data_IF_165258552810
#
_entry.id   IF_165258552810
#
_cell.length_a   1.000
_cell.length_b   1.000
_cell.length_c   1.000
_cell.angle_alpha   90.00
_cell.angle_beta   90.00
_cell.angle_gamma   90.00
#
_symmetry.space_group_name_H-M   'P 1'
#
loop_
_entity.id
_entity.type
_entity.pdbx_description
1 polymer ?
#
# COMPACT_ATOMS: atom_id res chain seq x y z
N UNK A 1 -4.14 15.82 2.52
CA UNK A 1 -4.65 14.54 1.97
C UNK A 1 -3.32 14.06 0.83
N UNK A 2 -3.91 14.68 -0.33
CA UNK A 2 -2.93 14.70 -1.84
C UNK A 2 -1.62 14.40 -2.06
N UNK A 3 -0.80 15.52 -0.78
CA UNK A 3 0.74 15.42 -0.92
C UNK A 3 1.04 14.24 -0.09
N UNK A 4 0.76 13.79 1.15
CA UNK A 4 0.78 12.66 1.49
C UNK A 4 0.53 11.27 0.62
N UNK A 5 -0.70 11.38 0.18
CA UNK A 5 -0.78 10.06 -0.78
C UNK A 5 0.17 10.18 -1.95
N UNK A 6 0.15 11.00 -2.70
CA UNK A 6 1.48 10.66 -3.66
C UNK A 6 2.50 10.24 -2.82
N UNK A 7 3.14 10.75 -1.88
CA UNK A 7 4.50 10.58 -1.19
C UNK A 7 4.28 8.86 -1.42
N UNK A 8 2.88 8.08 0.03
CA UNK A 8 2.80 6.84 -0.28
C UNK A 8 2.92 6.00 -1.42
N UNK A 9 2.03 6.78 -2.19
CA UNK A 9 2.41 6.39 -4.03
C UNK A 9 4.09 6.30 -4.46
N UNK A 10 5.09 7.14 -3.99
CA UNK A 10 6.37 7.14 -4.15
C UNK A 10 6.78 5.99 -3.74
N UNK A 11 6.35 5.43 -2.56
CA UNK A 11 7.00 4.57 -1.36
C UNK A 11 6.54 3.19 -2.24
N UNK A 12 5.35 3.39 -2.47
CA UNK A 12 4.87 1.95 -3.40
C UNK A 12 5.66 1.25 -4.52
N UNK A 13 6.02 2.37 -5.77
CA UNK A 13 6.88 1.79 -6.29
C UNK A 13 8.26 1.15 -5.95
N UNK A 14 8.91 1.77 -5.11
CA UNK A 14 10.00 1.34 -4.65
C UNK A 14 10.23 -0.41 -3.72
N UNK A 15 8.64 0.04 -2.65
CA UNK A 15 8.53 -1.21 -2.43
C UNK A 15 7.65 -2.57 -3.04
N UNK A 16 7.19 -2.12 -4.11
CA UNK A 16 7.00 -3.29 -5.47
C UNK A 16 8.13 -3.95 -6.27
N UNK A 17 8.75 -2.74 -6.20
CA UNK A 17 10.04 -3.25 -7.09
C UNK A 17 11.16 -4.15 -6.49
N UNK A 18 11.36 -3.86 -5.15
CA UNK A 18 12.35 -4.48 -4.04
C UNK A 18 12.08 -5.93 -3.68
N UNK A 19 10.14 -5.85 -3.21
CA UNK A 19 10.09 -7.04 -3.48
C UNK A 19 9.62 -7.81 -4.44
N UNK A 20 9.41 -7.23 -5.80
CA UNK A 20 9.84 -8.22 -6.59
C UNK A 20 10.88 -9.09 -7.33
N UNK A 21 11.99 -8.62 -6.48
CA UNK A 21 12.98 -9.27 -6.92
C UNK A 21 13.18 -10.59 -6.42
N UNK A 22 12.00 -11.09 -5.52
CA UNK A 22 11.60 -12.76 -5.42
C UNK A 22 11.81 -13.07 -5.83
N UNK A 23 11.21 -12.30 -7.47
CA UNK A 23 10.86 -13.44 -8.31
C UNK A 23 11.68 -14.20 -9.15
N UNK A 24 13.40 -13.70 -9.06
CA UNK A 24 14.36 -14.31 -9.71
C UNK A 24 14.76 -15.90 -9.27
N UNK A 25 14.02 -16.00 -8.47
CA UNK A 25 13.97 -17.27 -7.80
C UNK A 25 15.46 -18.43 -7.63
N UNK A 26 16.46 -17.43 -7.11
CA UNK A 26 17.69 -17.46 -6.87
C UNK A 26 17.80 -18.01 -5.32
N UNK A 27 16.86 -18.44 -4.57
CA UNK A 27 17.04 -18.77 -3.38
C UNK A 27 16.66 -17.84 -2.50
N UNK A 28 16.40 -16.13 -3.28
CA UNK A 28 16.25 -15.17 -2.32
C UNK A 28 17.54 -13.99 -2.29
N UNK A 29 18.59 -14.66 -3.01
CA UNK A 29 19.89 -13.93 -2.97
C UNK A 29 19.66 -12.64 -3.51
N UNK A 30 18.90 -11.67 -4.67
CA UNK A 30 18.96 -10.64 -4.95
C UNK A 30 18.00 -10.40 -3.95
N UNK A 31 16.93 -10.60 -3.69
CA UNK A 31 16.03 -10.17 -2.64
C UNK A 31 16.52 -9.99 -1.53
N UNK A 32 18.00 -10.60 -1.16
CA UNK A 32 18.35 -10.17 0.54
C UNK A 32 18.78 -9.07 0.50
N UNK A 33 20.28 -8.83 -0.83
CA UNK A 33 20.90 -7.85 -1.41
C UNK A 33 20.07 -6.70 -1.49
N UNK A 34 19.11 -6.69 -1.55
CA UNK A 34 17.76 -5.26 -2.29
C UNK A 34 17.63 -5.17 -0.40
N UNK A 35 17.11 -5.69 0.17
CA UNK A 35 16.63 -5.79 1.28
C UNK A 35 17.21 -5.24 2.58
N UNK A 36 18.54 -5.78 2.24
CA UNK A 36 19.93 -5.50 3.47
C UNK A 36 20.03 -3.80 2.88
N UNK A 37 20.27 -3.38 1.61
CA UNK A 37 20.61 -2.54 1.18
C UNK A 37 19.42 -1.10 1.76
N UNK A 38 18.07 -1.41 1.92
CA UNK A 38 16.72 -0.97 1.86
C UNK A 38 17.00 -0.69 3.65
N UNK A 39 17.62 -1.51 4.57
CA UNK A 39 17.81 -1.75 5.87
C UNK A 39 18.82 -0.86 6.41
N UNK A 40 19.83 -0.96 5.49
CA UNK A 40 21.24 -0.18 6.15
C UNK A 40 21.08 1.28 5.53
N UNK A 41 21.10 1.26 4.70
CA UNK A 41 21.25 2.90 3.72
C UNK A 41 20.78 4.00 4.82
N UNK A 42 21.91 5.19 4.88
CA UNK A 42 21.37 6.06 5.92
C UNK A 42 20.30 6.56 5.51
N UNK A 43 20.41 7.08 4.01
CA UNK A 43 19.32 7.72 3.53
C UNK A 43 17.86 7.76 3.46
N UNK A 44 17.89 6.19 2.98
CA UNK A 44 16.19 5.26 3.11
C UNK A 44 16.26 4.96 4.88
N UNK A 45 17.59 5.20 6.02
CA UNK A 45 16.35 4.95 6.80
C UNK A 45 15.72 6.81 7.66
N UNK A 46 16.48 7.51 6.65
CA UNK A 46 15.79 8.67 6.91
C UNK A 46 14.50 9.11 6.29
N UNK A 47 13.94 8.47 5.32
CA UNK A 47 13.08 8.45 4.57
C UNK A 47 11.90 7.69 4.68
N UNK A 48 12.34 6.87 5.83
CA UNK A 48 11.62 5.85 6.67
C UNK A 48 10.83 6.36 8.18
N UNK A 49 11.36 7.08 8.54
CA UNK A 49 11.19 8.28 9.50
C UNK A 49 10.18 9.06 8.74
N UNK A 50 10.14 9.47 7.68
CA UNK A 50 9.22 10.60 7.15
C UNK A 50 8.08 9.67 6.70
N UNK A 51 8.07 8.19 6.55
CA UNK A 51 7.29 7.28 5.77
C UNK A 51 6.17 7.17 7.11
N UNK A 52 6.94 6.74 8.13
CA UNK A 52 5.87 6.75 9.39
C UNK A 52 4.52 7.95 9.55
N UNK A 53 5.71 8.66 9.46
CA UNK A 53 4.94 10.17 10.19
C UNK A 53 3.75 10.51 8.62
N UNK A 54 4.06 9.96 7.32
CA UNK A 54 3.48 10.12 6.07
C UNK A 54 2.40 9.24 6.72
N UNK A 55 2.16 7.91 6.75
CA UNK A 55 1.56 7.39 7.01
C UNK A 55 0.01 7.90 8.27
N UNK A 56 0.77 8.04 9.14
CA UNK A 56 0.18 9.02 10.09
C UNK A 56 -0.97 9.81 10.15
N UNK A 57 -0.47 11.18 9.44
CA UNK A 57 -1.04 11.77 8.47
C UNK A 57 -1.68 11.93 7.91
N UNK A 58 -1.66 10.87 6.83
CA UNK A 58 -2.84 10.46 5.72
C UNK A 58 -3.99 9.76 6.39
N UNK A 59 -3.59 8.86 7.23
CA UNK A 59 -4.85 8.24 8.20
C UNK A 59 -5.50 9.00 8.62
N UNK A 60 -4.84 10.16 10.10
CA UNK A 60 -5.75 11.32 10.66
C UNK A 60 -6.37 11.76 9.70
N UNK A 61 -5.91 12.76 8.73
CA UNK A 61 -6.51 13.48 7.75
C UNK A 61 -7.96 12.40 6.98
N UNK A 62 -7.55 11.31 6.41
CA UNK A 62 -8.85 10.19 5.92
C UNK A 62 -9.63 10.37 7.08
N UNK A 63 -9.58 10.23 7.95
CA UNK A 63 -10.41 9.67 8.96
C UNK A 63 -11.01 11.16 9.59
N UNK A 64 -10.32 12.43 9.35
CA UNK A 64 -10.82 14.52 9.90
C UNK A 64 -11.59 14.05 8.45
N UNK A 65 -11.38 13.93 7.62
CA UNK A 65 -12.65 13.75 6.34
C UNK A 65 -13.63 13.27 6.48
N UNK A 66 -13.63 12.02 6.26
CA UNK A 66 -14.56 10.94 6.62
C UNK A 66 -15.86 11.41 7.67
N UNK A 67 -15.25 12.35 8.98
CA UNK A 67 -15.86 12.37 9.58
C UNK A 67 -16.04 14.12 9.50
N UNK A 68 -15.80 14.78 8.80
CA UNK A 68 -16.25 16.58 8.57
C UNK A 68 -17.41 15.92 7.52
N UNK A 69 -17.11 15.29 6.31
CA UNK A 69 -18.05 14.83 5.24
C UNK A 69 -19.57 14.25 5.93
N UNK A 70 -19.50 13.27 6.98
CA UNK A 70 -20.89 12.90 7.51
C UNK A 70 -21.05 14.05 8.19
N UNK A 71 -20.30 14.42 9.11
CA UNK A 71 -21.47 15.49 9.79
C UNK A 71 -21.89 16.66 9.30
N UNK A 72 -21.21 17.04 8.29
CA UNK A 72 -22.27 17.93 6.97
C UNK A 72 -23.20 17.86 6.34
N UNK A 73 -23.62 16.27 6.71
CA UNK A 73 -24.93 15.91 5.92
C UNK A 73 -26.13 15.07 7.02
N UNK A 74 -26.90 16.23 7.76
CA UNK A 74 -27.45 15.30 9.20
C UNK A 74 -28.42 14.84 8.60
N UNK A 75 -29.26 15.18 7.53
CA UNK A 75 -30.21 14.59 6.71
C UNK A 75 -29.98 13.94 5.46
N UNK A 76 -30.34 12.71 5.32
CA UNK A 76 -30.09 11.86 3.90
C UNK A 76 -31.53 11.93 3.01
N UNK A 77 -30.89 12.00 1.57
CA UNK A 77 -31.69 12.13 1.47
C UNK A 77 -32.79 11.39 1.04
N UNK A 78 -33.71 11.23 0.69
CA UNK A 78 -35.09 11.05 0.58
C UNK A 78 -35.04 9.72 -0.75
N UNK A 79 -34.12 10.18 -1.67
CA UNK A 79 -34.08 9.68 -2.80
C UNK A 79 -32.49 9.72 -2.84
N UNK A 80 -31.98 8.35 -3.20
CA UNK A 80 -30.20 8.18 -3.69
C UNK A 80 -30.26 7.63 -5.22
N UNK A 81 -29.95 8.84 -6.08
CA UNK A 81 -29.43 8.53 -7.28
C UNK A 81 -27.81 8.00 -7.28
N UNK A 82 -27.13 6.54 -6.74
CA UNK A 82 -25.94 6.40 -6.36
C UNK A 82 -24.91 6.54 -7.54
N UNK A 83 -25.09 5.58 -8.68
CA UNK A 83 -24.58 5.82 -10.16
C UNK A 83 -24.27 7.04 -11.18
N UNK A 84 -25.56 7.97 -10.46
CA UNK A 84 -25.25 9.67 -11.32
C UNK A 84 -24.54 10.53 -10.87
N UNK A 85 -23.70 10.16 -9.52
CA UNK A 85 -23.25 11.07 -8.40
C UNK A 85 -21.67 10.76 -8.19
N UNK A 86 -21.61 9.47 -7.86
CA UNK A 86 -20.16 9.02 -7.59
C UNK A 86 -20.06 7.60 -8.23
N UNK A 87 -18.56 6.93 -8.22
CA UNK A 87 -18.53 5.70 -8.26
C UNK A 87 -18.80 4.51 -6.81
N UNK A 88 -18.83 3.83 -6.35
CA UNK A 88 -18.65 3.08 -5.00
C UNK A 88 -17.86 2.69 -4.54
N UNK A 89 -16.54 2.76 -5.01
CA UNK A 89 -15.47 2.38 -4.79
C UNK A 89 -15.05 4.08 -4.18
N UNK A 90 -15.44 5.28 -4.39
CA UNK A 90 -15.38 6.75 -4.42
C UNK A 90 -15.76 6.85 -3.10
N UNK A 91 -17.29 6.08 -2.87
CA UNK A 91 -18.08 6.50 -1.52
C UNK A 91 -17.59 5.35 -0.54
N UNK A 92 -16.79 4.32 -1.03
CA UNK A 92 -16.28 3.43 0.21
C UNK A 92 -14.79 3.43 0.92
N UNK A 93 -14.50 4.56 0.33
CA UNK A 93 -12.79 5.34 0.35
C UNK A 93 -12.73 5.27 2.32
N UNK A 94 -12.96 5.33 2.70
CA UNK A 94 -13.17 5.15 4.39
C UNK A 94 -13.48 3.58 4.80
N UNK A 95 -14.15 3.08 4.49
CA UNK A 95 -14.30 1.29 4.24
C UNK A 95 -12.53 0.50 4.28
N UNK A 96 -12.29 1.49 2.45
CA UNK A 96 -10.93 0.46 1.64
C UNK A 96 -10.04 1.16 2.30
N UNK A 97 -9.47 2.46 3.43
CA UNK A 97 -9.04 2.77 3.74
C UNK A 97 -8.77 2.34 5.60
N UNK A 98 -9.46 1.79 5.78
CA UNK A 98 -9.56 1.37 7.20
C UNK A 98 -9.49 -0.35 6.82
N UNK A 99 -9.91 -0.85 6.28
CA UNK A 99 -9.17 -1.76 5.51
C UNK A 99 -7.57 -2.48 5.09
N UNK A 100 -7.48 -1.57 4.51
CA UNK A 100 -5.59 -0.71 4.22
C UNK A 100 -4.85 -0.66 5.44
N UNK A 101 -5.60 -0.10 6.85
CA UNK A 101 -5.16 0.04 8.15
C UNK A 101 -4.84 -1.39 8.76
N UNK A 102 -6.12 -1.96 8.97
CA UNK A 102 -5.67 -3.25 9.48
C UNK A 102 -4.95 -4.08 8.84
N UNK A 103 -4.88 -4.01 7.56
CA UNK A 103 -4.04 -4.69 6.92
C UNK A 103 -2.52 -4.45 7.24
N UNK A 104 -2.31 -2.86 7.35
CA UNK A 104 -0.77 -2.64 7.29
C UNK A 104 -0.45 -3.07 8.71
N UNK A 105 -1.52 -2.82 10.26
CA UNK A 105 -0.88 -3.40 11.41
C UNK A 105 -0.58 -4.93 11.15
N UNK A 106 -1.32 -5.88 10.91
CA UNK A 106 -0.84 -7.08 10.42
C UNK A 106 0.79 -7.07 9.32
N UNK A 107 1.08 -6.32 8.66
CA UNK A 107 2.20 -6.17 7.57
C UNK A 107 3.18 -5.95 8.04
N UNK A 108 2.91 -4.90 9.19
CA UNK A 108 4.61 -4.20 10.03
C UNK A 108 4.59 -5.46 10.86
N UNK A 109 3.23 -5.78 11.69
CA UNK A 109 3.86 -6.83 12.75
C UNK A 109 4.34 -8.18 12.15
N UNK A 110 4.22 -8.41 11.14
CA UNK A 110 4.55 -9.73 10.53
C UNK A 110 6.40 -9.58 10.00
N UNK A 111 6.52 -8.72 9.61
CA UNK A 111 7.93 -8.27 9.15
C UNK A 111 9.15 -6.98 9.85
N UNK A 112 8.27 -6.02 9.40
CA UNK A 112 9.12 -4.72 9.99
C UNK A 112 9.60 -4.58 11.43
N UNK A 113 8.77 -4.73 11.90
CA UNK A 113 8.50 -4.42 13.53
C UNK A 113 9.18 -5.07 13.97
N UNK A 114 9.49 -6.95 13.82
CA UNK A 114 10.28 -7.79 14.28
C UNK A 114 11.55 -7.03 13.85
N UNK A 115 11.81 -7.24 12.90
CA UNK A 115 13.07 -6.39 12.05
C UNK A 115 13.93 -5.61 12.19
N UNK A 116 13.13 -4.48 13.34
CA UNK A 116 13.34 -3.44 13.58
C UNK A 116 13.89 -3.97 15.04
N UNK A 117 13.31 -4.44 16.04
CA UNK A 117 13.65 -4.68 17.60
C UNK A 117 15.11 -4.98 17.16
N UNK A 118 14.83 -6.27 16.28
CA UNK A 118 16.05 -7.09 16.12
C UNK A 118 17.68 -6.02 16.03
N UNK A 119 17.40 -5.66 15.31
CA UNK A 119 17.93 -4.40 14.82
C UNK A 119 18.93 -3.51 15.80
N UNK A 120 17.63 -3.12 16.79
CA UNK A 120 17.78 -2.03 17.86
C UNK A 120 18.86 -2.91 19.11
N UNK A 121 18.05 -4.18 19.10
CA UNK A 121 18.58 -4.59 20.30
C UNK A 121 19.87 -5.60 20.30
N UNK A 122 20.33 -5.98 18.68
CA UNK A 122 21.19 -6.78 18.45
C UNK A 122 21.99 -6.61 17.08
N UNK A 123 21.69 -5.26 16.27
CA UNK A 123 22.47 -4.47 15.67
C UNK A 123 22.63 -5.75 14.18
N UNK A 124 21.59 -6.25 14.18
CA UNK A 124 21.62 -7.82 13.13
C UNK A 124 20.13 -7.52 13.09
N UNK A 125 20.13 -7.72 11.06
CA UNK A 125 18.76 -7.89 10.21
C UNK A 125 18.34 -9.39 10.83
N UNK A 126 16.66 -9.40 10.37
CA UNK A 126 16.41 -10.94 10.73
C UNK A 126 16.39 -11.25 8.82
N UNK A 127 16.32 -12.71 8.53
CA UNK A 127 16.08 -13.27 7.45
C UNK A 127 14.63 -13.12 6.75
N UNK A 128 14.36 -12.01 6.34
CA UNK A 128 13.35 -11.69 5.42
C UNK A 128 12.37 -12.57 4.49
N UNK A 129 13.73 -12.84 3.80
CA UNK A 129 13.32 -13.84 2.50
C UNK A 129 12.99 -14.86 3.10
N UNK A 130 13.78 -15.77 4.41
CA UNK A 130 12.85 -17.12 4.78
C UNK A 130 11.59 -16.87 5.75
N UNK A 131 11.84 -15.92 6.43
CA UNK A 131 10.38 -15.20 6.88
C UNK A 131 9.38 -14.87 6.03
N UNK A 132 9.01 -14.83 4.86
CA UNK A 132 8.42 -14.89 3.96
C UNK A 132 7.99 -16.03 3.30
N UNK A 133 8.85 -16.78 2.90
CA UNK A 133 8.54 -18.32 2.89
C UNK A 133 7.77 -19.15 3.36
N UNK A 134 8.13 -19.17 4.73
CA UNK A 134 7.56 -19.52 6.27
C UNK A 134 6.23 -19.00 5.92
N UNK A 135 6.23 -17.66 6.50
CA UNK A 135 4.69 -17.22 6.88
C UNK A 135 3.59 -17.23 5.59
N UNK A 136 4.25 -17.36 4.34
CA UNK A 136 2.88 -18.12 3.16
C UNK A 136 3.02 -19.14 2.88
N UNK A 137 3.55 -20.35 3.40
CA UNK A 137 2.90 -21.57 3.62
C UNK A 137 1.41 -21.54 4.69
N UNK A 138 0.98 -20.69 5.00
CA UNK A 138 -0.19 -20.63 5.81
C UNK A 138 -0.77 -20.09 5.02
N UNK A 139 -2.40 -20.58 4.17
CA UNK A 139 -3.28 -20.11 3.20
C UNK A 139 -4.03 -18.86 4.08
N UNK A 140 -4.15 -18.84 5.26
CA UNK A 140 -4.98 -18.06 6.03
C UNK A 140 -3.82 -16.29 6.04
N UNK A 141 -2.69 -16.63 6.00
CA UNK A 141 -1.91 -15.60 5.82
C UNK A 141 -1.98 -14.80 4.49
N UNK A 142 -1.76 -15.96 3.70
CA UNK A 142 -1.94 -15.45 1.96
C UNK A 142 -3.33 -15.02 1.85
N UNK A 143 -4.43 -15.62 2.25
CA UNK A 143 -5.71 -14.29 1.96
C UNK A 143 -5.71 -13.30 2.70
N UNK A 144 -5.22 -12.97 4.05
CA UNK A 144 -5.01 -11.80 4.23
C UNK A 144 -4.06 -10.83 3.76
N UNK A 145 -3.50 -10.67 3.12
CA UNK A 145 -2.32 -10.17 2.09
C UNK A 145 -3.19 -10.25 0.76
N UNK A 146 -3.76 -11.03 0.46
CA UNK A 146 -4.51 -11.35 -1.11
C UNK A 146 -5.53 -9.96 -1.27
N UNK A 147 -6.32 -9.82 0.41
CA UNK A 147 -7.50 -8.93 0.61
C UNK A 147 -7.13 -8.01 0.55
N UNK A 148 -5.82 -7.63 1.26
CA UNK A 148 -5.19 -6.44 1.22
C UNK A 148 -4.62 -5.68 0.44
N UNK A 149 -4.40 -6.67 -0.84
CA UNK A 149 -3.75 -6.17 -2.48
C UNK A 149 -5.38 -5.40 -3.38
N UNK A 150 -6.40 -6.33 -2.89
CA UNK A 150 -7.62 -6.42 -3.24
C UNK A 150 -8.01 -4.51 -2.77
N UNK A 151 -7.78 -4.77 -1.45
CA UNK A 151 -8.42 -3.66 -0.80
C UNK A 151 -7.67 -2.09 -1.51
N UNK A 152 -6.40 -1.93 -1.41
CA UNK A 152 -5.16 -1.65 -2.07
C UNK A 152 -5.42 -1.12 -3.37
N UNK A 153 -5.58 -2.16 -4.64
CA UNK A 153 -6.40 -1.77 -5.82
C UNK A 153 -7.60 -0.58 -5.77
N UNK A 154 -8.63 -1.04 -5.04
CA UNK A 154 -9.53 0.02 -5.22
C UNK A 154 -9.64 1.55 -4.50
N UNK A 155 -8.69 1.48 -3.90
CA UNK A 155 -8.16 2.62 -2.79
C UNK A 155 -7.46 3.23 -3.58
N UNK A 156 -6.30 2.82 -4.45
CA UNK A 156 -5.27 3.44 -5.31
C UNK A 156 -6.36 3.84 -6.78
N UNK A 157 -7.05 3.20 -7.18
CA UNK A 157 -7.82 3.74 -8.37
C UNK A 157 -8.60 5.17 -8.42
N UNK A 158 -9.22 5.18 -7.21
CA UNK A 158 -9.62 6.79 -6.48
C UNK A 158 -8.51 7.32 -6.54
N UNK A 159 -7.90 7.21 -5.43
CA UNK A 159 -7.19 8.09 -4.73
C UNK A 159 -5.93 8.93 -5.50
N UNK A 160 -5.56 7.94 -6.64
CA UNK A 160 -4.34 8.31 -7.14
C UNK A 160 -4.79 9.50 -8.21
N UNK A 161 -6.32 9.24 -8.91
CA UNK A 161 -6.84 10.41 -9.71
C UNK A 161 -7.34 11.17 -8.65
N UNK A 162 -7.75 11.45 -7.81
CA UNK A 162 -8.59 12.62 -6.62
C UNK A 162 -7.51 13.32 -5.87
N UNK A 163 -5.97 12.87 -5.95
CA UNK A 163 -4.41 13.44 -5.53
C UNK A 163 -4.22 14.42 -6.66
N UNK A 164 -3.97 14.32 -8.11
CA UNK A 164 -3.90 15.37 -8.69
C UNK A 164 -4.82 16.16 -8.78
N UNK A 165 -6.19 15.97 -8.98
CA UNK A 165 -7.17 16.92 -8.92
C UNK A 165 -6.92 17.96 -8.21
N UNK A 166 -6.73 16.97 -6.58
CA UNK A 166 -6.88 17.96 -5.06
C UNK A 166 -5.41 19.11 -5.40
N UNK A 167 -4.43 18.80 -5.88
CA UNK A 167 -3.56 19.39 -6.18
C UNK A 167 -3.73 21.04 -7.31
N UNK A 168 -5.17 20.91 -8.09
CA UNK A 168 -4.60 21.52 -9.38
C UNK A 168 -4.07 21.41 -10.37
N UNK A 169 -3.52 20.22 -10.31
CA UNK A 169 -2.66 19.58 -11.29
C UNK A 169 -3.71 19.01 -12.86
N UNK A 170 -4.96 19.62 -12.71
CA UNK A 170 -5.72 19.04 -13.61
C UNK A 170 -6.22 19.95 -14.74
N UNK A 171 -5.23 19.60 -16.07
CA UNK A 171 -5.52 20.32 -17.62
C UNK A 171 -6.02 19.48 -18.64
N UNK A 172 -6.84 19.74 -19.40
CA UNK A 172 -7.00 19.23 -20.56
C UNK A 172 -6.27 18.07 -21.28
N UNK A 173 -5.09 18.86 -21.46
CA UNK A 173 -4.35 18.31 -22.52
C UNK A 173 -3.44 16.52 -21.27
N UNK A 174 -3.62 16.91 -20.26
CA UNK A 174 -2.66 15.79 -19.32
C UNK A 174 -4.01 14.88 -18.74
N UNK A 175 -5.22 15.23 -18.37
CA UNK A 175 -6.03 14.59 -17.76
C UNK A 175 -6.07 13.07 -17.84
N UNK A 176 -6.35 12.42 -19.51
CA UNK A 176 -6.44 11.34 -20.18
C UNK A 176 -5.17 10.43 -19.56
N UNK A 177 -3.69 11.02 -19.63
CA UNK A 177 -2.76 10.63 -19.60
C UNK A 177 -2.71 10.19 -17.76
N UNK A 178 -2.97 11.59 -16.87
CA UNK A 178 -2.87 11.00 -15.47
C UNK A 178 -3.82 9.83 -15.30
N UNK A 179 -5.46 9.99 -16.12
CA UNK A 179 -6.43 9.11 -15.57
C UNK A 179 -5.95 7.62 -15.96
N UNK A 180 -5.21 7.41 -17.35
CA UNK A 180 -4.45 5.86 -17.63
C UNK A 180 -3.54 5.33 -16.67
N UNK A 181 -2.56 6.50 -16.57
CA UNK A 181 -1.57 6.34 -15.69
C UNK A 181 -2.06 5.70 -14.20
N UNK A 182 -2.78 6.59 -13.33
CA UNK A 182 -3.33 5.67 -12.55
C UNK A 182 -4.36 4.58 -12.53
N UNK A 183 -4.91 4.06 -13.24
CA UNK A 183 -5.59 2.81 -13.83
C UNK A 183 -4.42 2.05 -13.46
N UNK A 184 -3.24 2.05 -14.65
CA UNK A 184 -2.50 1.19 -14.76
C UNK A 184 -1.57 0.89 -13.54
N UNK A 185 -1.47 1.55 -12.84
CA UNK A 185 -0.71 1.74 -11.51
C UNK A 185 -1.50 0.93 -10.68
N UNK A 186 -2.88 1.71 -10.39
CA UNK A 186 -3.93 0.83 -9.01
C UNK A 186 -3.96 -1.14 -10.08
N UNK A 187 -3.42 -1.31 -11.03
CA UNK A 187 -3.75 -2.53 -11.66
C UNK A 187 -2.09 -3.48 -11.61
N UNK A 188 -1.05 -2.84 -11.56
CA UNK A 188 0.34 -3.19 -11.91
C UNK A 188 0.80 -3.85 -10.45
N UNK A 189 0.40 -2.00 -9.75
CA UNK A 189 1.51 -2.23 -8.06
C UNK A 189 0.52 -3.68 -7.41
N UNK A 190 -0.78 -3.49 -7.17
CA UNK A 190 -1.46 -4.49 -6.18
C UNK A 190 -1.01 -5.77 -6.86
N UNK A 191 -1.55 -5.98 -8.34
CA UNK A 191 -1.35 -7.05 -8.87
C UNK A 191 0.58 -7.82 -8.82
N UNK A 192 1.06 -7.19 -8.81
CA UNK A 192 2.65 -7.67 -8.53
C UNK A 192 2.93 -8.06 -6.71
N UNK A 193 2.43 -7.06 -5.75
CA UNK A 193 2.47 -7.92 -4.30
C UNK A 193 1.57 -8.83 -4.24
N UNK A 194 0.73 -9.20 -4.64
CA UNK A 194 -0.62 -10.36 -4.57
C UNK A 194 0.28 -11.21 -5.00
N UNK A 195 0.60 -11.20 -6.24
CA UNK A 195 1.67 -12.56 -6.46
C UNK A 195 2.74 -13.66 -5.74
N UNK A 196 3.23 -12.74 -5.03
CA UNK A 196 4.33 -13.14 -4.32
C UNK A 196 3.54 -13.97 -3.38
N UNK A 197 2.67 -13.83 -2.33
CA UNK A 197 2.44 -14.67 -1.30
C UNK A 197 1.47 -16.05 -2.17
N UNK A 198 0.94 -16.19 -3.44
CA UNK A 198 1.09 -16.88 -4.44
C UNK A 198 2.03 -17.67 -4.65
N UNK A 199 2.87 -17.05 -5.54
CA UNK A 199 3.85 -18.03 -5.86
C UNK A 199 4.68 -18.81 -4.89
N UNK A 200 4.89 -17.99 -3.51
CA UNK A 200 5.61 -18.88 -2.10
C UNK A 200 4.39 -20.14 -2.10
N UNK A 201 3.20 -19.97 -2.02
CA UNK A 201 2.23 -20.66 -1.53
C UNK A 201 2.26 -21.93 -2.79
N UNK A 202 2.11 -21.61 -3.56
CA UNK A 202 2.11 -22.79 -4.91
C UNK A 202 3.35 -23.18 -4.94
N UNK A 203 4.64 -22.94 -4.37
CA UNK A 203 5.84 -23.51 -4.14
C UNK A 203 6.49 -22.97 -5.84
N UNK A 204 6.43 -21.98 -6.68
CA UNK A 204 6.67 -21.50 -7.88
C UNK A 204 8.34 -20.81 -7.47
N UNK A 205 8.33 -20.66 -5.68
CA UNK A 205 9.39 -19.78 -5.27
C UNK A 205 9.53 -20.74 -4.47
N UNK A 206 11.49 -20.93 -4.33
CA UNK A 206 11.81 -21.84 -2.84
C UNK A 206 12.92 -21.21 -2.56
#
# INVERSE_FOLDING_TARGET
MAMTGLFLISFLVVHASVNALIFYNDSGAIFTIGAHFMATNPIIRTIEILLVLGFIIHIVQGLYLWKKNRDARPVQYAYKNDSASSSWYSRSMALLGTLILLFLVIHTSNFWIPNRINQFRFGEELPLYKMMIEKFQNPVEVLIYLFGCFSLFWHLLHGFWSAFRSLGWSHIKYNNFIYYSGISFAVIVPSVLAMMPIAIFMQWIK
#
